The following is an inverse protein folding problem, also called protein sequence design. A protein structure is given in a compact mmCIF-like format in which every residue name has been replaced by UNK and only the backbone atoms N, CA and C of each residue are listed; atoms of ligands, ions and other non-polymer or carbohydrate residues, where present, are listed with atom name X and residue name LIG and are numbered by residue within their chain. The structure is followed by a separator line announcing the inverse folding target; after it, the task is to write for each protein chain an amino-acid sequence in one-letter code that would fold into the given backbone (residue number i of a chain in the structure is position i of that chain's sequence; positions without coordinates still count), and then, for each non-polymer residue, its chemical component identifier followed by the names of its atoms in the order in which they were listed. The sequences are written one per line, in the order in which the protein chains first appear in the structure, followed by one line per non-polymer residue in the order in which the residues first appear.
data_IF_180411466983
#
_entry.id   IF_180411466983
#
_cell.length_a   1.000
_cell.length_b   1.000
_cell.length_c   1.000
_cell.angle_alpha   90.00
_cell.angle_beta   90.00
_cell.angle_gamma   90.00
#
_symmetry.space_group_name_H-M   'P 1'
#
loop_
_entity.id
_entity.type
_entity.pdbx_description
1 polymer ?
#
# COMPACT_ATOMS: atom_id res chain seq x y z
N UNK A 1 25.90 36.28 10.58
CA UNK A 1 26.56 34.69 9.80
C UNK A 1 24.91 34.41 9.60
N UNK A 2 24.19 33.93 8.70
CA UNK A 2 23.17 33.30 8.31
C UNK A 2 23.67 31.88 7.66
N UNK A 3 24.02 30.69 8.64
CA UNK A 3 24.33 29.58 7.40
C UNK A 3 23.02 28.98 7.54
N UNK A 4 22.60 29.25 5.76
CA UNK A 4 21.91 28.58 4.66
C UNK A 4 22.10 26.92 4.55
N UNK A 5 22.65 26.16 5.61
CA UNK A 5 23.00 25.43 5.31
C UNK A 5 21.28 24.76 4.79
N UNK A 6 21.33 24.69 3.09
CA UNK A 6 20.61 23.94 2.40
C UNK A 6 19.36 23.20 3.21
N UNK A 7 18.22 23.12 3.32
CA UNK A 7 17.16 22.31 3.59
C UNK A 7 16.92 21.30 1.92
N UNK A 8 18.02 20.86 2.04
CA UNK A 8 17.98 19.88 0.61
C UNK A 8 16.74 18.98 1.08
N UNK A 9 15.61 19.14 0.13
CA UNK A 9 14.37 18.00 0.79
C UNK A 9 14.97 16.67 0.01
N UNK A 10 15.12 15.57 0.80
CA UNK A 10 15.80 14.49 0.58
C UNK A 10 14.90 14.06 0.03
N UNK A 11 15.32 13.79 -1.46
CA UNK A 11 14.54 13.28 -2.34
C UNK A 11 14.15 11.50 -2.18
N UNK A 12 13.20 11.21 -2.14
CA UNK A 12 12.58 9.53 -1.87
C UNK A 12 13.31 8.98 -3.40
N UNK A 13 14.32 7.93 -2.98
CA UNK A 13 14.65 7.44 -4.21
C UNK A 13 14.00 6.38 -4.23
N UNK A 14 13.57 5.42 -5.95
CA UNK A 14 12.71 4.81 -6.22
C UNK A 14 13.38 3.16 -6.13
N UNK A 15 12.63 2.39 -5.61
CA UNK A 15 13.45 1.20 -5.32
C UNK A 15 12.20 0.07 -6.03
N UNK A 16 13.05 -0.59 -6.98
CA UNK A 16 12.51 -1.69 -7.93
C UNK A 16 11.98 -3.05 -7.20
N UNK A 17 10.49 -3.17 -7.13
CA UNK A 17 9.88 -4.94 -6.77
C UNK A 17 10.48 -5.46 -7.62
N UNK A 18 11.77 -6.23 -7.24
CA UNK A 18 11.61 -7.99 -8.17
C UNK A 18 10.90 -8.91 -8.20
N UNK A 19 10.25 -9.32 -7.16
CA UNK A 19 9.33 -10.21 -6.77
C UNK A 19 8.62 -9.58 -5.79
N UNK A 20 7.03 -9.80 -5.96
CA UNK A 20 5.51 -9.73 -5.57
C UNK A 20 4.90 -10.70 -5.62
N UNK A 21 4.50 -11.37 -4.45
CA UNK A 21 3.41 -12.12 -3.78
C UNK A 21 2.07 -11.96 -3.15
N UNK A 22 1.15 -11.60 -3.92
CA UNK A 22 0.03 -10.89 -3.59
C UNK A 22 -1.63 -12.00 -3.86
N UNK A 23 -1.71 -12.00 -2.99
CA UNK A 23 -2.96 -12.68 -2.81
C UNK A 23 -4.20 -12.11 -2.60
N UNK A 24 -5.25 -12.92 -2.70
CA UNK A 24 -6.15 -12.61 -2.40
C UNK A 24 -6.41 -13.31 -1.14
N UNK A 25 -7.18 -12.14 -0.09
CA UNK A 25 -7.95 -12.63 1.29
C UNK A 25 -9.47 -12.54 0.81
N UNK A 26 -9.93 -13.50 1.52
CA UNK A 26 -11.31 -14.00 0.94
C UNK A 26 -12.14 -13.84 2.54
N UNK A 27 -13.30 -12.79 2.63
CA UNK A 27 -14.17 -13.01 3.88
C UNK A 27 -15.39 -13.49 3.33
N UNK A 28 -16.07 -14.51 4.41
CA UNK A 28 -17.99 -14.74 4.46
C UNK A 28 -18.49 -14.11 5.45
N UNK A 29 -19.13 -13.03 4.57
CA UNK A 29 -19.99 -11.85 5.24
C UNK A 29 -21.12 -13.16 6.40
N UNK A 30 -21.95 -12.51 7.26
CA UNK A 30 -23.18 -13.20 8.22
C UNK A 30 -24.28 -13.10 6.98
N UNK A 31 -24.36 -11.94 5.82
CA UNK A 31 -25.39 -11.83 4.79
C UNK A 31 -25.18 -12.92 3.78
N UNK A 32 -24.08 -13.65 3.81
CA UNK A 32 -23.95 -14.74 2.66
C UNK A 32 -22.96 -14.21 1.86
N UNK A 33 -22.89 -12.48 1.49
CA UNK A 33 -21.83 -12.19 0.98
C UNK A 33 -19.92 -12.35 1.08
N UNK A 34 -19.27 -12.79 -0.10
CA UNK A 34 -18.36 -13.09 -0.03
C UNK A 34 -17.37 -11.76 -0.60
N UNK A 35 -16.46 -11.29 0.45
CA UNK A 35 -15.74 -10.27 0.11
C UNK A 35 -14.51 -10.35 -0.02
N UNK A 36 -13.87 -9.98 -0.90
CA UNK A 36 -12.36 -10.61 -1.67
C UNK A 36 -11.63 -9.47 -1.84
N UNK A 37 -10.41 -9.07 -0.74
CA UNK A 37 -9.67 -7.88 -0.96
C UNK A 37 -8.11 -8.71 -1.49
N UNK A 38 -7.42 -7.87 -2.55
CA UNK A 38 -6.20 -7.95 -3.03
C UNK A 38 -5.40 -6.88 -2.32
N UNK A 39 -4.53 -6.59 -1.91
CA UNK A 39 -3.08 -5.39 -1.78
C UNK A 39 -2.67 -5.56 -2.83
N UNK A 40 -2.12 -4.47 -3.49
CA UNK A 40 -1.41 -4.33 -4.80
C UNK A 40 -0.08 -3.18 -4.60
N UNK A 41 0.93 -3.53 -4.49
CA UNK A 41 2.10 -2.69 -4.30
C UNK A 41 2.12 -1.47 -5.59
N UNK A 42 1.94 -0.51 -5.54
CA UNK A 42 2.23 0.33 -6.97
C UNK A 42 3.72 0.89 -7.11
N UNK A 43 4.57 1.59 -5.78
CA UNK A 43 5.71 1.59 -5.68
C UNK A 43 6.60 1.89 -4.70
N UNK A 44 7.78 1.47 -4.75
CA UNK A 44 8.20 1.59 -3.37
C UNK A 44 9.69 2.90 -3.33
N UNK A 45 9.74 3.70 -2.14
CA UNK A 45 10.87 4.30 -2.29
C UNK A 45 11.58 4.12 -1.06
N UNK A 46 12.92 4.67 -1.13
CA UNK A 46 13.39 4.77 -0.32
C UNK A 46 13.66 6.32 0.91
N UNK A 47 13.83 6.75 1.81
CA UNK A 47 14.10 8.08 2.20
C UNK A 47 15.76 7.67 2.46
N UNK A 48 16.69 8.42 2.16
CA UNK A 48 17.67 8.52 2.03
C UNK A 48 18.59 9.05 3.21
N UNK A 49 19.46 8.73 4.38
CA UNK A 49 19.52 9.41 5.46
C UNK A 49 18.96 9.06 6.56
N UNK A 50 17.48 8.41 6.18
CA UNK A 50 16.37 8.26 7.04
C UNK A 50 16.45 6.94 8.21
N UNK A 51 16.20 6.99 9.32
CA UNK A 51 16.36 5.57 9.81
C UNK A 51 15.27 5.67 11.14
N UNK A 52 14.55 4.81 11.11
CA UNK A 52 13.90 4.05 12.24
C UNK A 52 14.84 4.51 13.56
N UNK A 53 14.25 4.30 14.32
CA UNK A 53 14.73 4.25 15.83
C UNK A 53 15.71 2.95 16.48
N UNK A 54 15.13 2.00 15.75
CA UNK A 54 16.30 0.52 15.90
C UNK A 54 16.87 0.27 14.53
N UNK A 55 16.92 1.56 13.84
CA UNK A 55 18.19 1.75 12.72
C UNK A 55 17.85 1.17 11.11
N UNK A 56 16.77 0.86 11.42
CA UNK A 56 16.51 0.39 9.96
C UNK A 56 16.12 1.48 8.92
N UNK A 57 16.26 1.59 7.54
CA UNK A 57 15.83 2.25 6.47
C UNK A 57 14.61 2.74 6.62
N UNK A 58 14.16 4.10 6.29
CA UNK A 58 12.61 4.35 5.99
C UNK A 58 12.45 4.03 4.48
N UNK A 59 11.49 3.68 4.37
CA UNK A 59 10.42 3.56 2.96
C UNK A 59 8.95 3.76 3.43
N UNK A 60 8.58 4.90 1.97
CA UNK A 60 7.74 5.15 1.35
C UNK A 60 7.09 4.01 0.32
N UNK A 61 5.66 3.54 0.85
CA UNK A 61 4.97 2.71 -0.06
C UNK A 61 3.86 3.35 -0.62
N UNK A 62 3.66 3.10 -1.56
CA UNK A 62 1.83 3.27 -2.57
C UNK A 62 1.54 2.02 -2.89
N UNK A 63 0.18 1.69 -2.31
CA UNK A 63 0.01 0.71 -2.72
C UNK A 63 -2.10 1.00 -2.82
N UNK A 64 -2.82 0.00 -3.69
CA UNK A 64 -3.98 -0.17 -3.37
C UNK A 64 -4.50 -1.42 -2.94
N UNK A 65 -6.14 -1.49 -2.71
CA UNK A 65 -6.68 -2.47 -2.49
C UNK A 65 -7.63 -2.27 -3.51
N UNK A 66 -7.13 -3.51 -4.19
CA UNK A 66 -8.30 -4.03 -5.33
C UNK A 66 -9.44 -5.23 -4.63
N UNK A 67 -10.84 -4.24 -4.87
CA UNK A 67 -11.96 -5.12 -3.92
C UNK A 67 -12.56 -6.04 -4.97
N UNK A 68 -13.51 -7.37 -5.02
CA UNK A 68 -14.08 -8.10 -5.73
C UNK A 68 -15.30 -8.69 -4.49
N UNK A 69 -16.57 -7.90 -4.72
CA UNK A 69 -17.75 -8.75 -3.91
C UNK A 69 -18.86 -9.34 -4.39
N UNK A 70 -18.84 -10.47 -3.87
CA UNK A 70 -20.02 -11.16 -4.42
C UNK A 70 -20.95 -11.35 -3.60
N UNK A 71 -22.46 -10.48 -3.51
CA UNK A 71 -23.39 -10.53 -3.08
C UNK A 71 -24.84 -11.50 -3.14
N UNK A 72 -25.54 -12.19 -2.70
CA UNK A 72 -26.81 -12.70 -2.75
C UNK A 72 -27.05 -11.48 -3.90
N UNK A 73 -27.82 -12.32 -4.77
CA UNK A 73 -28.68 -11.33 -5.69
C UNK A 73 -30.26 -10.98 -5.31
N UNK A 74 -30.74 -10.90 -3.88
CA UNK A 74 -31.41 -10.50 -3.31
C UNK A 74 -31.15 -9.35 -2.48
N UNK A 75 -29.69 -8.80 -2.40
CA UNK A 75 -28.98 -7.66 -1.90
C UNK A 75 -28.61 -6.84 -3.18
N UNK A 76 -28.78 -7.31 -4.09
CA UNK A 76 -28.30 -7.01 -5.79
C UNK A 76 -29.01 -5.10 -6.31
N UNK A 77 -29.39 -4.16 -6.14
CA UNK A 77 -30.18 -3.27 -6.63
C UNK A 77 -30.53 -4.26 -8.01
N UNK A 78 -32.33 -4.37 -8.59
CA UNK A 78 -32.82 -4.89 -9.79
C UNK A 78 -32.19 -3.04 -10.24
N UNK A 79 -31.54 -3.68 -11.55
CA UNK A 79 -30.98 -2.70 -12.77
C UNK A 79 -32.47 -2.06 -13.16
#
# INVERSE_FOLDING_TARGET
MNDGASDAAQTPKDVDVLEAKELWSEYRLADGTVLRIKPVMIAVSRVEGEHTLDGDPVYNMKSTVVTDLRAPQELRKSA
#
